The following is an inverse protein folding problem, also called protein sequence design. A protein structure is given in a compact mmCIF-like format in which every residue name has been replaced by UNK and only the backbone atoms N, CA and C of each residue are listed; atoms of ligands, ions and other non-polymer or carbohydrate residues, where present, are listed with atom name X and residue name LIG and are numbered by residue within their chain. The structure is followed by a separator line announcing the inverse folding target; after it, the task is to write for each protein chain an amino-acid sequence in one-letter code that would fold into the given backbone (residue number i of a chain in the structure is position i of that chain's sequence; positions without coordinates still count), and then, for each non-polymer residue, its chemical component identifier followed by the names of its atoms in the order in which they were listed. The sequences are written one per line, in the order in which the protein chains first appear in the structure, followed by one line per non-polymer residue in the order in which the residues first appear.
data_IF_794224177401
#
_entry.id   IF_794224177401
#
_cell.length_a   1.000
_cell.length_b   1.000
_cell.length_c   1.000
_cell.angle_alpha   90.00
_cell.angle_beta   90.00
_cell.angle_gamma   90.00
#
_symmetry.space_group_name_H-M   'P 1'
#
loop_
_entity.id
_entity.type
_entity.pdbx_description
1 polymer ?
#
# COMPACT_ATOMS: atom_id res chain seq x y z
N UNK A 1 13.81 21.00 16.74
CA UNK A 1 13.39 20.08 15.71
C UNK A 1 12.41 20.21 14.47
N UNK A 2 11.53 20.70 15.29
CA UNK A 2 10.10 21.17 14.49
C UNK A 2 10.49 22.65 13.58
N UNK A 3 11.67 23.42 14.10
CA UNK A 3 12.02 24.77 13.57
C UNK A 3 13.19 24.43 12.36
N UNK A 4 14.14 23.65 12.53
CA UNK A 4 14.88 23.48 11.38
C UNK A 4 14.46 22.69 10.10
N UNK A 5 13.26 22.20 10.59
CA UNK A 5 12.19 21.34 9.38
C UNK A 5 11.41 22.72 8.53
N UNK A 6 10.87 23.52 9.52
CA UNK A 6 10.50 24.50 8.52
C UNK A 6 11.00 25.89 7.78
N UNK A 7 12.33 25.88 8.38
CA UNK A 7 13.52 26.98 7.59
C UNK A 7 14.19 26.33 6.51
N UNK A 8 14.35 24.97 6.04
CA UNK A 8 14.75 24.00 5.45
C UNK A 8 13.90 22.84 4.43
N UNK A 9 12.80 24.09 3.48
CA UNK A 9 11.86 22.74 3.13
C UNK A 9 12.63 21.40 2.48
N UNK A 10 14.31 21.15 2.02
CA UNK A 10 14.78 20.76 1.41
C UNK A 10 14.85 19.11 1.85
N UNK A 11 14.97 19.43 3.58
CA UNK A 11 15.21 18.47 4.29
C UNK A 11 14.25 17.28 4.72
N UNK A 12 13.09 18.18 4.80
CA UNK A 12 11.68 17.44 4.75
C UNK A 12 11.23 16.76 3.73
N UNK A 13 11.60 17.60 2.27
CA UNK A 13 11.30 16.96 1.07
C UNK A 13 12.80 15.79 0.94
N UNK A 14 13.73 15.48 1.34
CA UNK A 14 14.63 14.68 1.58
C UNK A 14 13.92 13.14 2.42
N UNK A 15 13.75 13.58 3.54
CA UNK A 15 13.35 12.79 4.80
C UNK A 15 11.78 11.81 4.07
N UNK A 16 11.37 12.80 3.48
CA UNK A 16 9.65 12.11 2.89
C UNK A 16 10.15 10.88 1.73
N UNK A 17 11.49 11.30 1.20
CA UNK A 17 11.29 10.52 0.22
C UNK A 17 12.17 9.91 0.53
N UNK A 18 13.00 9.39 1.35
CA UNK A 18 13.86 8.33 2.24
C UNK A 18 12.85 7.22 2.90
N UNK A 19 11.44 8.32 3.77
CA UNK A 19 10.17 7.29 4.41
C UNK A 19 9.66 6.59 3.19
N UNK A 20 9.27 7.40 2.21
CA UNK A 20 8.58 6.42 0.73
C UNK A 20 9.30 5.65 0.25
N UNK A 21 10.63 5.79 0.48
CA UNK A 21 11.41 4.66 -0.24
C UNK A 21 10.97 2.81 0.73
N UNK A 22 10.63 3.28 1.75
CA UNK A 22 10.77 2.37 2.81
C UNK A 22 9.32 1.57 2.89
N UNK A 23 8.44 2.69 3.33
CA UNK A 23 6.91 2.11 2.90
C UNK A 23 6.61 1.57 1.59
N UNK A 24 7.31 2.19 0.11
CA UNK A 24 6.95 1.55 -0.95
C UNK A 24 7.57 -0.04 -1.00
N UNK A 25 8.79 -0.31 -0.20
CA UNK A 25 8.99 -1.67 0.25
C UNK A 25 8.15 -2.75 0.78
N UNK A 26 7.83 -1.95 2.04
CA UNK A 26 6.98 -2.54 2.48
C UNK A 26 5.43 -2.60 2.16
N UNK A 27 5.20 -1.93 1.12
CA UNK A 27 4.13 -2.00 -0.35
C UNK A 27 3.97 -3.04 -0.75
N UNK A 28 5.27 -3.02 -1.44
CA UNK A 28 5.34 -4.51 -2.16
C UNK A 28 5.40 -6.31 -0.83
N UNK A 29 5.72 -6.01 -0.40
CA UNK A 29 5.17 -7.28 0.75
C UNK A 29 3.40 -7.32 1.24
N UNK A 30 3.01 -6.02 1.02
CA UNK A 30 1.48 -5.66 1.55
C UNK A 30 0.80 -6.41 -0.06
N UNK A 31 0.79 -6.03 -1.20
CA UNK A 31 0.22 -6.12 -2.05
C UNK A 31 0.32 -7.55 -2.81
N UNK A 32 1.78 -7.98 -2.39
CA UNK A 32 1.72 -9.84 -2.35
C UNK A 32 1.03 -10.41 -2.10
N UNK A 33 0.89 -10.18 -0.19
CA UNK A 33 0.42 -11.29 1.00
C UNK A 33 -0.97 -11.04 1.04
N UNK A 34 -1.50 -9.30 1.09
CA UNK A 34 -3.08 -9.32 1.58
C UNK A 34 -4.02 -10.09 0.75
N UNK A 35 -3.94 -10.23 -0.58
CA UNK A 35 -4.77 -11.11 -1.01
C UNK A 35 -4.84 -12.76 -1.28
N UNK A 36 -3.63 -13.00 -0.45
CA UNK A 36 -3.43 -14.56 -0.49
C UNK A 36 -4.28 -14.94 0.83
N UNK A 37 -3.77 -13.84 1.91
CA UNK A 37 -4.63 -13.62 3.00
C UNK A 37 -6.08 -14.08 3.22
N UNK A 38 -6.21 -12.96 2.65
CA UNK A 38 -8.06 -12.71 2.45
C UNK A 38 -8.52 -14.02 2.08
N UNK A 39 -8.24 -14.30 0.91
CA UNK A 39 -8.20 -15.76 0.02
C UNK A 39 -8.49 -16.55 1.04
N UNK A 40 -7.12 -16.99 2.09
CA UNK A 40 -7.59 -17.99 2.85
C UNK A 40 -8.20 -17.94 4.23
N UNK A 41 -8.58 -16.96 4.46
CA UNK A 41 -9.69 -16.47 5.40
C UNK A 41 -11.24 -16.81 4.95
N UNK A 42 -11.36 -16.60 3.53
CA UNK A 42 -12.49 -16.71 2.80
C UNK A 42 -12.90 -17.81 2.94
N UNK A 43 -11.73 -19.05 2.42
CA UNK A 43 -11.66 -20.22 1.93
C UNK A 43 -12.36 -20.98 3.76
N UNK A 44 -11.76 -20.53 4.28
CA UNK A 44 -12.33 -21.02 6.30
C UNK A 44 -13.32 -20.99 6.58
N UNK A 45 -13.82 -19.69 6.34
CA UNK A 45 -14.79 -19.44 6.97
C UNK A 45 -16.07 -20.20 5.66
N UNK A 46 -15.79 -20.08 4.10
CA UNK A 46 -17.09 -20.98 3.48
C UNK A 46 -16.59 -22.34 3.74
N UNK A 47 -15.72 -22.94 4.26
CA UNK A 47 -15.59 -24.33 4.84
C UNK A 47 -16.62 -24.55 5.70
N UNK A 48 -16.61 -23.36 6.52
CA UNK A 48 -17.40 -23.50 8.46
C UNK A 48 -18.53 -23.48 7.59
N UNK A 49 -18.93 -22.50 7.04
CA UNK A 49 -20.43 -22.16 6.85
C UNK A 49 -21.55 -23.24 5.76
N UNK A 50 -20.60 -24.30 5.07
CA UNK A 50 -20.49 -25.75 4.59
C UNK A 50 -20.67 -26.65 5.22
N UNK A 51 -20.10 -26.86 6.18
CA UNK A 51 -20.00 -28.09 6.90
C UNK A 51 -18.49 -28.99 6.74
N UNK A 52 -17.82 -28.49 5.70
CA UNK A 52 -16.76 -28.80 4.93
C UNK A 52 -15.72 -29.26 6.44
N UNK A 53 -14.80 -30.35 6.12
CA UNK A 53 -13.54 -30.33 6.82
C UNK A 53 -12.52 -28.77 6.95
N UNK A 54 -12.11 -28.74 8.20
CA UNK A 54 -11.05 -27.60 7.73
C UNK A 54 -9.70 -28.10 6.87
N UNK A 55 -9.05 -27.09 6.48
CA UNK A 55 -7.92 -27.45 5.35
C UNK A 55 -6.97 -27.58 6.61
N UNK A 56 -6.03 -28.46 6.74
CA UNK A 56 -4.75 -28.54 7.73
C UNK A 56 -4.50 -27.68 8.10
N UNK A 57 -4.19 -27.51 9.35
CA UNK A 57 -2.83 -25.94 9.27
C UNK A 57 -2.20 -25.93 8.93
N UNK A 58 -1.66 -25.17 8.07
CA UNK A 58 -0.66 -25.07 7.26
C UNK A 58 0.14 -23.71 7.87
N UNK A 59 1.47 -23.45 7.51
CA UNK A 59 2.17 -22.76 8.62
C UNK A 59 1.60 -21.49 8.45
N UNK A 60 2.13 -20.60 9.44
CA UNK A 60 1.77 -18.70 10.09
C UNK A 60 2.23 -18.33 8.76
N UNK A 61 1.25 -17.31 7.79
CA UNK A 61 1.13 -16.86 6.84
C UNK A 61 0.83 -15.61 7.22
N UNK A 62 1.44 -14.60 7.52
CA UNK A 62 1.00 -12.96 7.93
C UNK A 62 1.97 -12.13 6.85
N UNK A 63 2.32 -10.55 6.94
CA UNK A 63 2.54 -9.63 6.68
C UNK A 63 4.51 -9.81 6.97
N UNK A 64 4.51 -10.67 8.19
CA UNK A 64 5.87 -10.69 8.68
C UNK A 64 6.77 -12.18 8.89
N UNK A 65 5.38 -13.42 8.17
CA UNK A 65 5.98 -14.80 7.97
C UNK A 65 5.20 -15.11 7.21
N UNK A 66 6.04 -15.86 5.86
CA UNK A 66 7.85 -16.03 6.42
C UNK A 66 8.45 -15.25 5.53
N UNK A 67 9.86 -14.93 6.22
CA UNK A 67 10.66 -14.30 6.10
C UNK A 67 10.59 -14.16 3.98
N UNK A 68 10.91 -12.85 3.17
CA UNK A 68 10.87 -12.33 2.10
C UNK A 68 12.01 -13.45 1.29
N UNK A 69 11.75 -14.19 1.04
CA UNK A 69 12.51 -15.34 -0.08
C UNK A 69 12.93 -14.86 -1.48
N UNK A 70 13.93 -15.65 -2.03
CA UNK A 70 13.99 -15.45 -3.80
C UNK A 70 13.22 -16.27 -4.54
N UNK A 71 11.92 -16.16 -5.14
CA UNK A 71 11.10 -16.84 -5.68
C UNK A 71 11.23 -18.55 -6.11
N UNK A 72 12.74 -18.40 -6.79
CA UNK A 72 13.46 -19.16 -7.75
C UNK A 72 13.98 -20.42 -6.75
N UNK A 73 14.92 -19.71 -5.92
CA UNK A 73 15.75 -20.52 -4.97
C UNK A 73 15.46 -20.71 -3.54
N UNK A 74 14.15 -20.23 -3.10
CA UNK A 74 13.74 -19.98 -2.09
C UNK A 74 14.68 -19.53 -0.40
N UNK A 75 15.51 -19.07 -1.68
CA UNK A 75 16.81 -18.78 -0.01
C UNK A 75 16.40 -17.12 0.56
N UNK A 76 16.76 -17.04 1.72
CA UNK A 76 16.13 -15.95 2.46
C UNK A 76 16.95 -14.52 2.04
N UNK A 77 16.41 -13.48 1.88
CA UNK A 77 16.83 -12.35 1.74
C UNK A 77 17.31 -11.87 2.90
N UNK A 78 18.25 -10.92 2.48
CA UNK A 78 19.40 -10.77 3.93
C UNK A 78 19.00 -8.94 4.04
N UNK A 79 18.60 -8.62 4.95
CA UNK A 79 17.93 -6.96 4.95
C UNK A 79 19.01 -5.80 4.27
N UNK A 80 19.86 -5.80 3.84
CA UNK A 80 21.28 -4.69 2.94
C UNK A 80 20.42 -5.35 1.73
N UNK A 81 20.28 -6.27 1.32
CA UNK A 81 19.38 -7.35 0.16
C UNK A 81 18.37 -6.73 -0.69
N UNK A 82 17.61 -6.01 0.99
CA UNK A 82 16.31 -5.64 0.61
C UNK A 82 16.33 -3.94 0.38
N UNK A 83 17.23 -3.50 0.70
CA UNK A 83 17.57 -1.89 0.40
C UNK A 83 16.91 -1.44 -0.25
N UNK A 84 15.56 -0.56 -0.80
CA UNK A 84 14.75 0.19 -1.53
C UNK A 84 15.23 0.67 -2.60
N UNK A 85 15.40 0.37 -3.92
CA UNK A 85 15.84 0.75 -5.21
C UNK A 85 16.96 0.39 -5.40
N UNK A 86 18.26 0.26 -4.31
CA UNK A 86 19.88 0.59 -4.51
C UNK A 86 19.79 -1.40 -4.18
N UNK A 87 19.05 -1.88 -3.40
CA UNK A 87 20.09 -3.30 -3.96
C UNK A 87 19.48 -3.50 -5.31
N UNK A 88 18.47 -3.66 -5.67
CA UNK A 88 18.24 -4.16 -6.83
C UNK A 88 19.19 -3.22 -8.18
N UNK A 89 19.22 -1.97 -7.90
CA UNK A 89 20.59 -1.44 -8.50
C UNK A 89 22.15 -2.17 -8.73
N UNK A 90 22.08 -2.13 -7.10
CA UNK A 90 23.86 -3.30 -7.29
C UNK A 90 23.73 -4.41 -7.58
N UNK A 91 22.57 -5.21 -7.49
CA UNK A 91 22.89 -6.48 -7.84
C UNK A 91 22.15 -6.50 -9.41
N UNK A 92 21.87 -5.78 -10.19
CA UNK A 92 21.95 -5.40 -11.35
C UNK A 92 20.28 -6.12 -11.93
N UNK A 93 19.43 -6.13 -10.78
CA UNK A 93 17.92 -6.67 -11.21
C UNK A 93 18.08 -8.09 -11.11
N UNK A 94 19.32 -8.71 -10.23
CA UNK A 94 19.37 -10.30 -10.31
C UNK A 94 19.12 -10.64 -8.40
N UNK A 95 19.25 -11.92 -8.55
CA UNK A 95 19.07 -12.48 -7.23
C UNK A 95 20.90 -12.65 -6.95
N UNK A 96 21.31 -12.31 -5.47
CA UNK A 96 22.27 -12.38 -5.22
C UNK A 96 22.97 -13.76 -5.30
N UNK A 97 22.48 -15.17 -5.15
CA UNK A 97 22.33 -16.24 -5.02
C UNK A 97 22.28 -17.51 -6.32
N UNK A 98 20.87 -17.21 -6.83
CA UNK A 98 20.77 -18.37 -8.19
C UNK A 98 20.75 -16.94 -9.60
N UNK A 99 21.31 -15.75 -9.78
CA UNK A 99 21.14 -14.83 -10.31
C UNK A 99 19.70 -14.47 -11.66
N UNK A 100 18.48 -15.30 -10.79
CA UNK A 100 17.48 -15.05 -11.31
C UNK A 100 16.89 -14.00 -11.47
N UNK A 101 16.47 -13.71 -12.73
CA UNK A 101 15.85 -11.85 -12.77
C UNK A 101 14.96 -11.53 -11.52
N UNK A 102 14.70 -10.39 -10.80
CA UNK A 102 14.13 -9.43 -10.31
C UNK A 102 13.07 -9.08 -11.12
N UNK A 103 11.77 -8.79 -10.80
CA UNK A 103 10.68 -8.25 -11.40
C UNK A 103 11.12 -6.54 -11.00
N UNK A 104 11.08 -5.64 -12.26
CA UNK A 104 11.70 -4.06 -12.37
C UNK A 104 10.33 -3.64 -11.56
N UNK A 105 9.12 -3.91 -11.28
CA UNK A 105 7.99 -3.81 -10.55
C UNK A 105 8.57 -2.93 -9.29
N UNK A 106 9.37 -4.17 -8.41
CA UNK A 106 9.50 -3.80 -6.99
C UNK A 106 9.95 -2.34 -6.96
N UNK A 107 11.49 -1.96 -7.87
CA UNK A 107 12.08 -0.56 -7.54
C UNK A 107 10.71 0.46 -7.90
N UNK A 108 10.17 0.31 -9.43
CA UNK A 108 8.87 1.07 -9.62
C UNK A 108 8.03 1.54 -8.24
N UNK A 109 7.56 0.45 -7.73
CA UNK A 109 6.82 0.69 -6.67
C UNK A 109 7.71 1.37 -5.28
N UNK A 110 8.65 1.66 -5.23
CA UNK A 110 8.98 2.20 -3.81
C UNK A 110 9.53 3.16 -5.02
N UNK A 111 9.71 3.35 -5.77
CA UNK A 111 10.20 5.24 -6.58
C UNK A 111 8.70 5.48 -6.60
N UNK A 112 7.48 4.66 -6.82
CA UNK A 112 6.49 5.56 -6.99
C UNK A 112 6.03 6.56 -5.45
N UNK A 113 6.29 5.67 -4.90
CA UNK A 113 5.97 6.17 -3.06
C UNK A 113 6.98 6.96 -2.78
N UNK A 114 8.12 7.09 -2.88
CA UNK A 114 8.94 8.06 -2.72
C UNK A 114 8.76 9.26 -3.59
N UNK A 115 8.35 9.46 -4.92
CA UNK A 115 8.28 10.33 -5.77
C UNK A 115 7.08 11.34 -4.97
N UNK A 116 5.62 10.38 -4.89
CA UNK A 116 4.67 10.53 -4.04
C UNK A 116 4.96 11.28 -2.82
N UNK A 117 5.73 10.73 -1.74
CA UNK A 117 5.94 11.17 -0.62
C UNK A 117 6.57 12.68 -1.24
N UNK A 118 7.58 12.67 -1.29
CA UNK A 118 8.41 13.90 -1.83
C UNK A 118 7.39 14.78 -2.64
N UNK A 119 6.44 14.88 -3.91
CA UNK A 119 5.98 15.87 -4.18
C UNK A 119 5.00 16.24 -2.87
N UNK A 120 3.89 15.15 -1.64
CA UNK A 120 3.42 15.61 -0.90
C UNK A 120 3.82 16.82 -0.08
N UNK A 121 5.11 16.29 0.59
CA UNK A 121 6.21 17.42 1.55
C UNK A 121 6.60 18.42 0.67
N UNK A 122 7.23 18.87 -0.25
CA UNK A 122 7.31 19.84 -1.24
C UNK A 122 6.42 20.75 -1.27
N UNK A 123 4.55 20.02 -1.11
CA UNK A 123 3.68 20.65 -1.69
C UNK A 123 3.13 21.42 -0.53
N UNK A 124 2.70 20.27 0.70
CA UNK A 124 2.34 20.44 2.15
C UNK A 124 3.62 21.40 3.02
N UNK A 125 4.63 21.49 3.13
CA UNK A 125 5.69 21.95 4.20
C UNK A 125 5.40 20.44 4.98
N UNK A 126 5.90 21.01 6.50
CA UNK A 126 6.18 19.73 7.67
C UNK A 126 4.94 20.70 8.46
N UNK A 127 4.08 19.31 8.81
CA UNK A 127 2.76 19.42 9.10
C UNK A 127 1.63 18.16 8.76
N UNK A 128 1.16 18.05 9.78
CA UNK A 128 -0.04 17.24 9.93
C UNK A 128 -1.14 16.72 8.31
N UNK A 129 -0.78 17.44 8.16
CA UNK A 129 -1.79 18.13 6.37
C UNK A 129 -0.90 17.04 5.56
N UNK A 130 0.77 17.04 5.72
CA UNK A 130 1.40 16.19 4.89
C UNK A 130 1.53 14.58 4.88
N UNK A 131 1.25 14.77 6.58
CA UNK A 131 1.06 13.23 6.78
C UNK A 131 0.30 12.44 7.05
N UNK A 132 -0.98 13.42 6.57
CA UNK A 132 -2.30 12.87 6.34
C UNK A 132 -2.49 12.50 5.06
N UNK A 133 -1.98 13.25 3.79
CA UNK A 133 -2.03 12.99 2.55
C UNK A 133 -1.21 11.87 1.95
N UNK A 134 -0.32 11.98 2.49
CA UNK A 134 1.45 10.62 2.33
C UNK A 134 0.24 9.26 2.80
N UNK A 135 -0.35 9.14 3.73
CA UNK A 135 -0.73 8.23 4.30
C UNK A 135 -2.01 7.62 3.60
N UNK A 136 -2.43 8.52 3.00
CA UNK A 136 -3.78 8.13 2.23
C UNK A 136 -2.97 7.86 0.89
N UNK A 137 -2.34 8.59 0.20
CA UNK A 137 -1.28 7.90 -1.58
C UNK A 137 -1.00 6.90 -1.00
N UNK A 138 -0.27 6.66 -0.04
CA UNK A 138 0.18 5.31 0.20
C UNK A 138 -1.15 4.62 0.21
N UNK A 139 -1.94 4.33 0.80
CA UNK A 139 -3.10 3.61 1.29
C UNK A 139 -3.77 3.24 -0.73
N UNK A 140 -3.83 4.32 -1.44
CA UNK A 140 -4.04 4.34 -2.67
C UNK A 140 -3.69 3.84 -3.66
N UNK A 141 -2.03 3.54 -3.21
CA UNK A 141 -1.09 3.03 -4.17
C UNK A 141 -1.14 1.45 -3.88
N UNK A 142 -1.11 1.22 -2.71
CA UNK A 142 -1.61 -0.08 -2.44
C UNK A 142 -2.64 -0.60 -3.08
N UNK A 143 -4.07 -0.14 -2.93
CA UNK A 143 -5.29 -0.61 -3.50
C UNK A 143 -5.48 -0.51 -4.97
N UNK A 144 -4.49 0.21 -5.65
CA UNK A 144 -4.56 0.50 -6.96
C UNK A 144 -4.02 -0.81 -7.59
N UNK A 145 -2.56 -1.08 -6.99
CA UNK A 145 -1.45 -2.15 -7.14
C UNK A 145 -2.31 -3.73 -7.31
N UNK A 146 -2.81 -4.11 -5.83
CA UNK A 146 -3.86 -4.98 -5.84
C UNK A 146 -4.83 -5.02 -6.67
N UNK A 147 -5.52 -3.78 -6.99
CA UNK A 147 -6.84 -4.10 -7.91
C UNK A 147 -6.15 -4.63 -9.96
N UNK A 148 -5.16 -4.05 -9.61
CA UNK A 148 -4.23 -4.24 -10.98
C UNK A 148 -4.05 -6.04 -11.07
N UNK A 149 -3.52 -6.06 -10.13
CA UNK A 149 -3.37 -7.82 -10.16
C UNK A 149 -4.57 -8.80 -9.88
N UNK A 150 -5.37 -8.31 -9.05
CA UNK A 150 -6.50 -9.21 -8.56
C UNK A 150 -7.81 -8.71 -8.77
N UNK A 151 -8.26 -7.81 -9.24
CA UNK A 151 -9.06 -6.88 -9.00
C UNK A 151 -10.21 -7.44 -7.80
N UNK A 152 -9.61 -6.73 -7.23
CA UNK A 152 -9.70 -7.01 -5.56
C UNK A 152 -9.83 -5.66 -4.98
N UNK A 153 -10.63 -5.17 -4.22
CA UNK A 153 -10.35 -3.74 -3.20
C UNK A 153 -10.74 -4.55 -1.76
N UNK A 154 -9.62 -4.27 -0.63
CA UNK A 154 -9.82 -5.00 0.39
C UNK A 154 -10.26 -4.30 0.89
N UNK A 155 -11.49 -4.85 2.05
CA UNK A 155 -12.21 -3.85 3.24
C UNK A 155 -11.15 -3.43 4.54
N UNK A 156 -10.48 -4.39 4.44
CA UNK A 156 -9.20 -3.76 5.50
C UNK A 156 -8.46 -2.69 5.05
N UNK A 157 -8.31 -2.50 4.09
CA UNK A 157 -7.67 -1.12 3.89
C UNK A 157 -8.61 0.14 3.18
N UNK A 158 -9.66 0.19 2.75
CA UNK A 158 -10.71 0.53 2.43
C UNK A 158 -11.37 1.44 3.48
N UNK A 159 -11.46 0.73 4.72
CA UNK A 159 -12.96 1.44 5.78
C UNK A 159 -11.94 2.06 6.66
N UNK A 160 -10.85 1.49 7.23
CA UNK A 160 -10.03 2.53 8.05
C UNK A 160 -9.46 3.93 7.80
N UNK A 161 -9.14 4.10 5.78
CA UNK A 161 -9.00 5.13 5.31
C UNK A 161 -9.74 5.91 5.10
N UNK A 162 -10.98 5.41 5.01
CA UNK A 162 -12.23 6.32 4.89
C UNK A 162 -12.62 7.00 5.92
N UNK A 163 -12.62 6.32 7.20
CA UNK A 163 -12.99 6.91 8.21
C UNK A 163 -11.66 7.38 9.05
N UNK A 164 -10.65 6.99 9.19
CA UNK A 164 -9.53 7.78 8.98
C UNK A 164 -9.21 9.16 8.24
N UNK A 165 -10.21 9.52 7.21
CA UNK A 165 -10.41 10.88 6.40
C UNK A 165 -11.50 11.62 7.16
N UNK A 166 -12.27 10.98 7.14
CA UNK A 166 -13.59 11.60 8.16
C UNK A 166 -13.19 12.00 9.56
N UNK A 167 -12.44 11.23 10.54
CA UNK A 167 -12.06 11.57 11.51
C UNK A 167 -10.83 13.15 11.43
N UNK A 168 -9.50 12.78 10.41
CA UNK A 168 -8.90 13.97 10.09
C UNK A 168 -9.62 15.45 9.82
N UNK A 169 -10.65 15.49 9.02
CA UNK A 169 -11.53 16.12 8.56
C UNK A 169 -12.48 16.61 9.49
N UNK A 170 -12.90 16.28 10.59
CA UNK A 170 -13.67 16.52 11.71
C UNK A 170 -12.90 17.70 12.65
N UNK A 171 -11.58 17.97 12.52
CA UNK A 171 -10.94 18.94 13.03
C UNK A 171 -10.74 20.05 11.74
N UNK A 172 -11.24 19.93 10.44
CA UNK A 172 -11.06 21.22 8.98
C UNK A 172 -9.51 20.84 8.70
N UNK A 173 -8.92 19.59 8.96
CA UNK A 173 -7.81 19.44 8.45
C UNK A 173 -7.31 19.63 6.88
N UNK A 174 -7.93 19.24 6.04
CA UNK A 174 -7.86 19.24 4.33
C UNK A 174 -9.23 19.95 3.85
N UNK A 175 -10.71 19.44 4.28
CA UNK A 175 -11.78 19.55 3.67
C UNK A 175 -12.42 19.78 4.98
N UNK A 176 -13.71 20.41 4.77
CA UNK A 176 -14.75 20.70 5.65
C UNK A 176 -15.24 19.36 6.01
N UNK A 177 -15.64 18.93 7.03
CA UNK A 177 -16.31 17.71 7.54
C UNK A 177 -17.70 17.65 6.42
N UNK A 178 -18.34 18.33 6.47
CA UNK A 178 -19.75 18.35 5.14
C UNK A 178 -19.26 18.08 3.66
N UNK A 179 -17.90 18.89 3.42
CA UNK A 179 -17.49 18.55 1.97
C UNK A 179 -17.06 17.27 2.19
N UNK A 180 -16.19 16.43 3.25
CA UNK A 180 -15.73 14.93 2.97
C UNK A 180 -17.12 14.03 2.88
N UNK A 181 -17.95 14.29 3.65
CA UNK A 181 -18.88 13.55 3.70
C UNK A 181 -19.61 13.40 1.99
N UNK A 182 -20.10 14.42 1.56
CA UNK A 182 -20.56 14.78 0.38
C UNK A 182 -19.51 14.19 -0.67
N UNK A 183 -17.98 14.74 -0.71
CA UNK A 183 -17.29 13.53 -1.06
C UNK A 183 -17.12 12.22 -1.48
N UNK A 184 -17.15 11.87 -0.13
CA UNK A 184 -17.54 10.14 -0.40
C UNK A 184 -18.78 9.61 -0.63
N UNK A 185 -20.23 10.37 -0.38
CA UNK A 185 -21.55 10.21 -1.08
C UNK A 185 -21.28 10.54 -2.61
N UNK A 186 -20.52 11.16 -3.37
CA UNK A 186 -20.85 11.65 -4.66
C UNK A 186 -19.56 10.80 -5.32
N UNK A 187 -18.71 9.93 -4.85
CA UNK A 187 -17.42 9.48 -5.04
C UNK A 187 -18.54 7.85 -5.06
N UNK A 188 -19.07 7.02 -3.95
CA UNK A 188 -19.38 6.19 -3.96
C UNK A 188 -20.76 5.87 -5.21
N UNK A 189 -21.47 6.98 -5.07
CA UNK A 189 -22.77 7.11 -5.92
C UNK A 189 -22.62 6.88 -7.49
N UNK A 190 -21.26 7.67 -7.61
CA UNK A 190 -20.61 7.79 -8.88
C UNK A 190 -20.19 6.22 -9.72
N UNK A 191 -19.87 5.84 -8.81
CA UNK A 191 -19.50 4.40 -8.99
C UNK A 191 -20.25 3.18 -9.11
N UNK A 192 -21.46 2.79 -8.59
CA UNK A 192 -22.62 2.88 -7.92
C UNK A 192 -23.19 3.00 -9.32
N UNK A 193 -23.59 3.75 -9.82
CA UNK A 193 -24.55 4.23 -11.18
C UNK A 193 -23.68 3.73 -12.55
N UNK A 194 -22.24 3.82 -12.35
CA UNK A 194 -21.80 3.48 -13.46
C UNK A 194 -21.68 1.55 -13.64
N UNK A 195 -21.70 0.81 -12.32
CA UNK A 195 -21.68 -0.71 -11.86
C UNK A 195 -22.85 -1.02 -12.77
N UNK A 196 -24.27 -0.39 -12.04
CA UNK A 196 -25.67 -0.55 -13.06
C UNK A 196 -25.95 -0.56 -13.99
N UNK A 197 -25.19 0.74 -14.67
CA UNK A 197 -24.99 1.01 -16.03
C UNK A 197 -24.95 0.27 -16.81
N UNK A 198 -23.47 -0.22 -16.31
CA UNK A 198 -23.14 -1.53 -16.96
C UNK A 198 -24.16 -3.07 -17.16
N UNK A 199 -24.64 -2.90 -15.90
CA UNK A 199 -25.18 -4.52 -15.23
C UNK A 199 -26.94 -4.38 -16.25
N UNK A 200 -27.23 -3.18 -16.66
CA UNK A 200 -28.24 -2.76 -17.43
C UNK A 200 -27.63 -3.27 -19.02
N UNK A 201 -26.83 -2.92 -19.21
CA UNK A 201 -26.11 -2.72 -20.68
C UNK A 201 -26.04 -4.45 -21.18
N UNK A 202 -25.32 -5.07 -20.20
CA UNK A 202 -24.43 -6.58 -20.89
C UNK A 202 -25.32 -7.47 -19.99
#
# INVERSE_FOLDING_TARGET
MSLLLGEQPWVFVGMALVLGLIVGSFLNVLVWRLPKMLVREWRAQAQEILGLPADPAGPVYNLMHPNSCCAHCSQPIRPWENIPVLSYLLLKGRCARCRESISARYPFTELACALLSAMVAWHFGFGWQAGAVMLLGWGLLAMSLIDIDHQLLPDVLVLPLLWLGLVLNSGGLLATLPDALWGAVIGYVCLWSVFWVFKVVT
#
